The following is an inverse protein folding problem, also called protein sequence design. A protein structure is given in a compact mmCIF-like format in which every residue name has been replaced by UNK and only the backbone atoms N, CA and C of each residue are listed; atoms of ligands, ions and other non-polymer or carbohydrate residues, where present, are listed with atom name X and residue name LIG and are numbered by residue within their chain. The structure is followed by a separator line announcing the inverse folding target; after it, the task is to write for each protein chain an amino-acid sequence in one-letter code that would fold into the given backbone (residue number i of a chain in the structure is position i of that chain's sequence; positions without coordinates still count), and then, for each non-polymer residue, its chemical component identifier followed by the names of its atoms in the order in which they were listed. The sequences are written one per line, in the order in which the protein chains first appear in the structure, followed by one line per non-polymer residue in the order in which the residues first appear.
data_IF_605753011822
#
_entry.id   IF_605753011822
#
_cell.length_a   1.000
_cell.length_b   1.000
_cell.length_c   1.000
_cell.angle_alpha   90.00
_cell.angle_beta   90.00
_cell.angle_gamma   90.00
#
_symmetry.space_group_name_H-M   'P 1'
#
loop_
_entity.id
_entity.type
_entity.pdbx_description
1 polymer ?
#
# COMPACT_ATOMS: atom_id res chain seq x y z
N UNK A 1 -17.05 -12.55 2.97
CA UNK A 1 -16.07 -11.75 3.22
C UNK A 1 -16.10 -11.09 4.06
N UNK A 2 -17.20 -10.21 4.94
CA UNK A 2 -16.83 -9.96 6.30
C UNK A 2 -16.29 -10.50 7.29
N UNK A 3 -15.87 -12.32 7.26
CA UNK A 3 -15.27 -13.05 8.14
C UNK A 3 -14.03 -12.99 7.58
N UNK A 4 -13.62 -12.85 6.39
CA UNK A 4 -12.05 -12.58 6.18
C UNK A 4 -11.82 -11.20 6.52
N UNK A 5 -12.27 -10.07 5.94
CA UNK A 5 -12.57 -8.64 7.14
C UNK A 5 -11.99 -8.71 8.47
N UNK A 6 -12.67 -9.67 9.00
CA UNK A 6 -12.54 -9.72 10.60
C UNK A 6 -11.29 -10.22 10.73
N UNK A 7 -10.99 -11.67 10.19
CA UNK A 7 -9.66 -11.97 11.03
C UNK A 7 -8.25 -11.30 10.03
N UNK A 8 -8.64 -10.34 9.10
CA UNK A 8 -7.32 -9.59 8.38
C UNK A 8 -7.42 -8.87 9.50
N UNK A 9 -8.01 -8.14 9.87
CA UNK A 9 -8.52 -6.93 10.95
C UNK A 9 -7.76 -7.62 12.25
N UNK A 10 -8.22 -8.43 12.89
CA UNK A 10 -7.85 -9.29 14.31
C UNK A 10 -6.08 -9.59 13.81
N UNK A 11 -5.44 -9.89 12.72
CA UNK A 11 -4.17 -10.62 12.79
C UNK A 11 -3.49 -8.88 12.73
N UNK A 12 -3.76 -7.88 12.52
CA UNK A 12 -2.75 -6.58 12.65
C UNK A 12 -2.50 -6.34 13.94
N UNK A 13 -3.08 -6.94 14.64
CA UNK A 13 -2.92 -6.94 16.11
C UNK A 13 -1.66 -7.79 16.97
N UNK A 14 -1.80 -8.66 15.66
CA UNK A 14 -0.60 -10.23 16.14
C UNK A 14 0.99 -9.35 15.94
N UNK A 15 1.70 -10.23 16.96
CA UNK A 15 3.16 -10.06 17.08
C UNK A 15 3.75 -9.31 15.65
N UNK A 16 3.85 -10.39 14.97
CA UNK A 16 4.53 -10.79 13.85
C UNK A 16 4.12 -9.25 12.63
N UNK A 17 2.87 -9.52 12.34
CA UNK A 17 2.30 -7.76 11.97
C UNK A 17 2.48 -6.81 12.53
N UNK A 18 2.90 -6.56 14.25
CA UNK A 18 3.19 -4.95 14.22
C UNK A 18 4.98 -5.05 14.42
N UNK A 19 5.76 -6.27 14.54
CA UNK A 19 7.15 -6.20 13.97
C UNK A 19 7.04 -5.89 12.51
N UNK A 20 6.07 -6.37 11.44
CA UNK A 20 6.45 -5.53 10.31
C UNK A 20 6.29 -3.96 10.17
N UNK A 21 5.06 -3.67 10.76
CA UNK A 21 4.70 -2.11 11.02
C UNK A 21 5.23 -1.40 11.41
N UNK A 22 6.22 -1.68 12.48
CA UNK A 22 7.43 -0.96 13.50
C UNK A 22 8.57 -1.16 12.10
N UNK A 23 9.04 -1.93 11.93
CA UNK A 23 10.25 -2.14 10.99
C UNK A 23 9.79 -0.96 9.83
N UNK A 24 8.38 -0.83 9.17
CA UNK A 24 7.98 -0.29 8.02
C UNK A 24 8.56 1.17 8.54
N UNK A 25 7.70 2.07 9.99
CA UNK A 25 7.28 3.18 10.19
C UNK A 25 9.07 3.56 10.43
N UNK A 26 10.18 2.23 11.76
CA UNK A 26 11.02 2.96 11.71
C UNK A 26 12.34 3.11 10.17
N UNK A 27 12.30 2.07 9.47
CA UNK A 27 12.93 2.57 8.18
C UNK A 27 12.70 4.09 7.25
N UNK A 28 11.10 4.37 7.56
CA UNK A 28 10.80 5.16 6.52
C UNK A 28 11.12 6.47 7.76
N UNK A 29 10.94 6.71 8.84
CA UNK A 29 11.38 7.82 9.59
C UNK A 29 13.37 7.66 9.37
N UNK A 30 13.84 6.86 9.25
CA UNK A 30 15.14 6.74 8.77
C UNK A 30 15.22 7.38 7.29
N UNK A 31 14.79 7.11 6.46
CA UNK A 31 14.63 7.64 5.27
C UNK A 31 14.66 8.74 4.79
N UNK A 32 13.52 8.77 5.95
CA UNK A 32 13.53 11.16 5.80
C UNK A 32 13.80 11.58 6.66
N UNK A 33 14.84 10.95 7.98
CA UNK A 33 16.02 11.77 8.27
C UNK A 33 16.71 11.24 7.50
N UNK A 34 17.35 11.03 6.78
CA UNK A 34 18.51 10.81 5.74
C UNK A 34 18.54 11.80 4.45
N UNK A 35 17.10 11.76 3.97
CA UNK A 35 17.04 12.88 3.05
C UNK A 35 16.82 14.14 3.69
N UNK A 36 16.22 14.24 4.30
CA UNK A 36 16.20 15.86 5.23
C UNK A 36 17.61 16.25 5.57
N UNK A 37 18.47 15.42 6.41
CA UNK A 37 19.96 15.89 6.42
C UNK A 37 20.49 16.35 5.22
N UNK A 38 20.25 15.32 4.01
CA UNK A 38 21.07 15.65 2.77
C UNK A 38 20.76 16.83 2.09
N UNK A 39 19.19 17.35 1.80
CA UNK A 39 18.67 18.28 1.57
C UNK A 39 19.50 19.97 2.09
N UNK A 40 19.44 19.72 3.59
CA UNK A 40 19.94 20.49 4.54
C UNK A 40 21.45 21.01 4.36
N UNK A 41 22.25 19.72 4.13
CA UNK A 41 23.55 19.68 3.75
C UNK A 41 23.79 20.29 2.26
N UNK A 42 23.55 19.50 1.41
CA UNK A 42 23.22 20.36 -0.26
C UNK A 42 23.01 21.83 -0.38
N UNK A 43 22.09 22.26 0.59
CA UNK A 43 21.70 23.67 0.77
C UNK A 43 22.80 24.46 1.41
N UNK A 44 23.39 24.40 2.75
CA UNK A 44 23.85 24.83 3.25
C UNK A 44 25.61 25.08 1.83
N UNK A 45 25.93 23.84 1.22
CA UNK A 45 27.37 24.00 0.76
C UNK A 45 27.33 24.74 -0.47
N UNK A 46 26.29 24.64 -1.23
CA UNK A 46 26.09 25.26 -2.90
C UNK A 46 25.06 26.23 -2.90
N UNK A 47 24.22 26.51 -1.84
CA UNK A 47 23.30 27.94 -2.36
C UNK A 47 23.79 29.27 -1.15
N UNK A 48 24.39 29.90 -1.56
CA UNK A 48 24.88 31.63 -0.74
C UNK A 48 23.83 32.28 -0.96
N UNK A 49 22.85 32.78 -0.13
CA UNK A 49 22.01 33.85 0.02
C UNK A 49 22.68 34.82 0.77
N UNK A 50 22.26 36.06 0.12
CA UNK A 50 22.38 37.36 1.36
C UNK A 50 22.11 37.46 2.58
N UNK A 51 22.58 37.49 3.89
CA UNK A 51 22.29 36.94 5.46
C UNK A 51 20.90 36.86 5.68
N UNK A 52 20.29 38.05 5.00
CA UNK A 52 18.43 38.00 5.71
C UNK A 52 17.46 37.31 4.99
N UNK A 53 17.80 37.02 3.62
CA UNK A 53 17.24 35.94 3.12
C UNK A 53 17.72 34.50 3.76
N UNK A 54 18.79 33.97 3.80
CA UNK A 54 19.31 32.74 4.38
C UNK A 54 18.76 32.55 5.70
N UNK A 55 18.42 33.51 6.58
CA UNK A 55 17.54 32.82 7.53
C UNK A 55 16.20 32.96 7.66
N UNK A 56 15.85 33.37 6.37
CA UNK A 56 14.17 33.36 6.30
C UNK A 56 14.23 32.16 5.62
N UNK A 57 14.79 31.64 4.31
CA UNK A 57 14.95 30.10 4.21
C UNK A 57 15.00 28.97 4.96
N UNK A 58 16.28 29.26 5.65
CA UNK A 58 16.53 28.02 6.71
C UNK A 58 15.10 27.99 7.44
N UNK A 59 14.57 29.17 8.06
CA UNK A 59 13.34 29.13 9.06
C UNK A 59 11.51 28.61 8.14
N UNK A 60 11.59 29.05 6.74
CA UNK A 60 11.12 28.73 6.32
C UNK A 60 11.31 27.02 5.69
N UNK A 61 12.38 27.11 5.31
CA UNK A 61 12.52 25.46 4.54
C UNK A 61 12.34 24.25 5.88
N UNK A 62 13.12 24.72 6.98
CA UNK A 62 13.16 23.76 8.05
C UNK A 62 11.77 23.74 8.63
N UNK A 63 10.39 24.41 8.40
CA UNK A 63 9.49 24.23 8.19
C UNK A 63 8.66 23.32 7.68
N UNK A 64 9.11 23.80 6.72
CA UNK A 64 8.36 23.11 5.35
C UNK A 64 8.86 21.64 5.26
N UNK A 65 10.11 21.43 5.79
CA UNK A 65 10.56 20.04 5.56
C UNK A 65 10.34 18.99 6.59
N UNK A 66 9.90 19.90 7.68
CA UNK A 66 8.72 18.88 9.26
C UNK A 66 7.67 18.44 8.84
N UNK A 67 6.89 19.48 8.22
CA UNK A 67 5.65 19.26 7.81
C UNK A 67 5.54 18.05 6.50
N UNK A 68 6.25 18.68 5.34
CA UNK A 68 6.26 18.22 4.44
C UNK A 68 6.72 16.24 4.65
N UNK A 69 7.92 16.53 5.72
CA UNK A 69 7.87 14.76 6.43
C UNK A 69 6.26 14.00 6.72
N UNK A 70 5.97 14.83 7.48
CA UNK A 70 4.43 14.44 7.69
C UNK A 70 3.50 13.59 6.73
N UNK A 71 3.98 14.57 6.10
CA UNK A 71 2.55 14.04 4.94
C UNK A 71 3.14 12.94 4.12
N UNK A 72 4.52 12.69 4.13
CA UNK A 72 5.38 11.69 2.97
C UNK A 72 5.37 10.69 4.02
N UNK A 73 4.61 10.51 5.48
CA UNK A 73 5.22 9.29 6.53
C UNK A 73 4.25 7.87 5.85
N UNK A 74 2.97 8.53 5.45
CA UNK A 74 1.99 7.63 4.75
C UNK A 74 2.74 6.90 3.25
N UNK A 75 3.35 7.30 2.55
CA UNK A 75 3.05 7.19 1.02
C UNK A 75 4.31 6.49 1.73
N UNK A 76 5.55 6.45 1.89
CA UNK A 76 7.04 6.08 2.14
C UNK A 76 6.56 4.88 2.80
N UNK A 77 5.91 4.84 3.92
CA UNK A 77 5.68 3.39 4.38
C UNK A 77 5.10 2.45 4.07
N UNK A 78 4.07 2.93 2.69
CA UNK A 78 3.09 2.42 2.42
C UNK A 78 4.25 1.33 0.86
N UNK A 79 5.09 2.07 0.98
CA UNK A 79 5.78 1.82 -0.25
C UNK A 79 6.85 0.75 0.54
N UNK A 80 7.53 0.96 1.41
CA UNK A 80 8.25 -0.03 2.48
C UNK A 80 7.63 -1.25 3.15
N UNK A 81 5.95 -0.96 3.48
CA UNK A 81 5.65 -2.54 3.56
C UNK A 81 4.84 -3.17 2.21
N UNK A 82 5.00 -2.63 1.07
CA UNK A 82 5.18 -3.23 -0.31
C UNK A 82 5.86 -4.42 -0.26
N UNK A 83 7.27 -4.27 0.15
CA UNK A 83 8.51 -5.46 0.36
C UNK A 83 8.40 -5.99 1.15
N UNK A 84 7.21 -6.36 2.37
CA UNK A 84 6.93 -7.32 3.14
C UNK A 84 5.44 -7.80 2.69
N UNK A 85 5.00 -7.79 1.86
CA UNK A 85 3.43 -8.35 1.42
C UNK A 85 4.07 -9.88 0.97
N UNK A 86 4.77 -10.73 0.83
CA UNK A 86 5.01 -11.70 1.09
C UNK A 86 4.87 -12.45 1.99
N UNK A 87 6.15 -11.48 2.82
CA UNK A 87 6.26 -12.21 4.22
C UNK A 87 4.93 -12.38 4.94
N UNK A 88 4.01 -10.71 4.86
CA UNK A 88 2.62 -11.18 5.43
C UNK A 88 1.93 -12.27 4.89
N UNK A 89 2.01 -12.54 3.82
CA UNK A 89 1.06 -13.48 2.76
C UNK A 89 1.33 -14.75 3.72
N UNK A 90 2.78 -14.94 3.73
CA UNK A 90 3.20 -16.45 3.85
C UNK A 90 3.20 -16.60 5.63
N UNK A 91 2.82 -15.23 6.44
CA UNK A 91 2.10 -15.74 8.28
C UNK A 91 0.72 -15.91 7.61
N UNK A 92 -0.06 -15.49 7.14
CA UNK A 92 -1.42 -15.77 7.39
C UNK A 92 -1.86 -17.11 6.65
N UNK A 93 -1.01 -17.41 6.03
CA UNK A 93 -1.10 -18.52 5.19
C UNK A 93 -0.38 -20.31 6.38
N UNK A 94 0.14 -19.76 7.06
CA UNK A 94 0.92 -20.28 8.06
C UNK A 94 0.37 -20.86 9.36
N UNK A 95 -0.16 -19.52 9.54
CA UNK A 95 -0.80 -18.99 11.04
C UNK A 95 -2.21 -19.57 11.04
N UNK A 96 -2.83 -19.17 10.15
CA UNK A 96 -4.25 -19.65 9.60
C UNK A 96 -4.51 -20.48 8.82
N UNK A 97 -4.19 -21.19 7.74
CA UNK A 97 -4.01 -21.90 6.60
C UNK A 97 -3.26 -23.54 7.16
N UNK A 98 -2.54 -24.00 8.16
CA UNK A 98 -1.24 -24.62 8.20
C UNK A 98 -2.02 -25.83 7.38
N UNK A 99 -2.93 -26.22 6.92
CA UNK A 99 -3.28 -28.05 6.24
C UNK A 99 -3.20 -27.43 4.64
N UNK A 100 -3.25 -26.30 4.59
CA UNK A 100 -2.87 -25.86 2.44
C UNK A 100 -1.43 -26.12 2.18
N UNK A 101 -1.33 -26.27 0.75
CA UNK A 101 -0.05 -26.04 0.28
C UNK A 101 0.15 -24.61 0.70
N UNK A 102 1.86 -24.45 1.38
CA UNK A 102 2.26 -23.13 1.49
C UNK A 102 2.77 -22.24 -0.10
N UNK A 103 1.73 -20.84 -0.08
CA UNK A 103 1.99 -20.36 -0.73
C UNK A 103 3.78 -20.16 -1.57
N UNK A 104 4.08 -19.78 -3.00
CA UNK A 104 5.81 -19.24 -3.58
C UNK A 104 5.99 -17.58 -3.82
N UNK A 105 6.74 -17.00 -2.80
CA UNK A 105 6.97 -16.04 -3.51
C UNK A 105 6.81 -15.47 -4.61
N UNK A 106 6.22 -14.39 -4.94
CA UNK A 106 6.11 -13.68 -6.34
C UNK A 106 7.40 -13.73 -7.02
N UNK A 107 7.61 -14.02 -8.32
CA UNK A 107 9.08 -14.23 -8.51
C UNK A 107 9.44 -12.71 -9.21
N UNK A 108 10.32 -12.09 -9.43
CA UNK A 108 11.34 -10.62 -9.18
C UNK A 108 10.25 -10.11 -10.37
N UNK A 109 11.07 -10.74 -11.70
CA UNK A 109 10.92 -10.34 -12.30
C UNK A 109 9.32 -10.09 -12.98
N UNK A 110 8.49 -11.11 -13.28
CA UNK A 110 6.82 -10.70 -13.37
C UNK A 110 6.37 -9.59 -12.68
N UNK A 111 7.27 -9.51 -11.16
CA UNK A 111 6.53 -8.58 -9.93
C UNK A 111 6.58 -7.28 -10.47
N UNK A 112 7.94 -6.52 -11.23
CA UNK A 112 8.18 -5.77 -11.83
C UNK A 112 7.30 -5.54 -12.59
N UNK A 113 7.31 -6.11 -13.81
CA UNK A 113 6.56 -6.15 -14.47
C UNK A 113 5.59 -5.85 -14.41
N UNK A 114 4.26 -6.29 -13.64
CA UNK A 114 3.48 -6.08 -12.83
C UNK A 114 2.90 -4.24 -12.22
N UNK A 115 4.23 -4.10 -11.35
CA UNK A 115 4.29 -3.02 -10.56
C UNK A 115 4.04 -1.63 -11.53
N UNK A 116 5.16 -1.93 -12.85
CA UNK A 116 4.84 -1.01 -13.88
C UNK A 116 3.84 -0.56 -14.59
N UNK A 117 3.03 -1.96 -14.84
CA UNK A 117 1.82 -1.61 -15.46
C UNK A 117 1.14 -1.08 -14.37
N UNK A 118 0.74 -1.52 -13.20
CA UNK A 118 0.45 -1.04 -12.01
C UNK A 118 0.13 0.53 -12.16
N UNK A 119 1.39 0.90 -11.50
CA UNK A 119 2.40 2.29 -11.54
C UNK A 119 1.36 3.02 -12.83
N UNK A 120 1.16 2.85 -14.06
CA UNK A 120 0.71 3.55 -15.02
C UNK A 120 -0.50 3.53 -15.60
N UNK A 121 -1.74 2.56 -14.52
CA UNK A 121 -2.76 2.58 -14.34
C UNK A 121 -3.23 3.48 -12.96
N UNK A 122 -2.27 3.20 -12.03
CA UNK A 122 -2.66 4.55 -10.65
C UNK A 122 -2.10 5.82 -11.21
N UNK A 123 -1.04 6.20 -11.88
CA UNK A 123 -1.26 7.30 -13.16
C UNK A 123 -2.20 7.99 -13.16
N UNK A 124 -2.67 7.05 -14.30
CA UNK A 124 -3.89 7.58 -15.36
C UNK A 124 -5.41 8.01 -14.43
N UNK A 125 -5.49 6.88 -13.30
CA UNK A 125 -6.50 7.09 -12.22
C UNK A 125 -6.54 8.47 -11.51
N UNK A 126 -4.99 8.83 -11.10
CA UNK A 126 -5.09 9.86 -10.37
C UNK A 126 -5.38 11.25 -11.25
N UNK A 127 -4.60 11.03 -12.25
CA UNK A 127 -4.79 12.35 -13.26
C UNK A 127 -6.50 12.62 -13.77
N UNK A 128 -7.06 11.27 -13.88
CA UNK A 128 -8.43 11.69 -14.03
C UNK A 128 -8.62 11.92 -12.94
N UNK A 129 -8.92 11.49 -11.59
CA UNK A 129 -8.90 12.03 -10.29
C UNK A 129 -8.91 13.90 -9.99
N UNK A 130 -7.71 14.36 -10.21
CA UNK A 130 -7.50 15.90 -10.52
C UNK A 130 -8.64 15.93 -11.24
N UNK A 131 -8.91 15.63 -12.60
CA UNK A 131 -9.73 16.55 -13.20
C UNK A 131 -10.93 16.53 -12.23
N UNK A 132 -11.81 15.20 -11.76
CA UNK A 132 -12.85 15.24 -10.83
C UNK A 132 -12.90 15.99 -9.78
N UNK A 133 -12.00 16.53 -9.26
CA UNK A 133 -11.63 17.37 -8.11
C UNK A 133 -12.60 18.50 -8.53
N UNK A 134 -12.70 19.47 -9.96
CA UNK A 134 -13.35 20.40 -10.08
C UNK A 134 -15.22 20.09 -9.91
N UNK A 135 -15.22 18.79 -9.99
CA UNK A 135 -16.62 18.88 -9.29
C UNK A 135 -17.17 18.21 -8.07
N UNK A 136 -17.59 18.87 -6.97
CA UNK A 136 -17.74 18.63 -5.94
C UNK A 136 -18.66 17.44 -5.54
N UNK A 137 -18.39 16.33 -4.79
CA UNK A 137 -19.27 15.29 -4.24
C UNK A 137 -18.57 14.15 -5.40
N UNK A 138 -18.42 14.23 -6.46
CA UNK A 138 -17.66 13.48 -7.79
C UNK A 138 -16.08 13.26 -6.96
N UNK A 139 -15.55 13.55 -6.59
CA UNK A 139 -13.94 13.17 -6.12
C UNK A 139 -14.20 11.71 -5.27
N UNK A 140 -15.13 12.21 -4.06
CA UNK A 140 -15.20 11.04 -3.02
C UNK A 140 -15.70 9.59 -3.62
N UNK A 141 -16.71 9.55 -4.63
CA UNK A 141 -17.11 8.72 -5.45
C UNK A 141 -16.24 7.69 -5.99
N UNK A 142 -15.10 9.13 -7.11
CA UNK A 142 -14.07 8.44 -8.26
C UNK A 142 -13.48 8.06 -7.01
N UNK A 143 -12.66 7.97 -5.73
CA UNK A 143 -11.81 7.94 -5.21
C UNK A 143 -12.10 6.76 -4.47
N UNK A 144 -13.58 6.42 -3.73
CA UNK A 144 -13.40 4.95 -3.36
C UNK A 144 -13.73 3.62 -4.97
N UNK A 145 -14.09 4.27 -5.83
CA UNK A 145 -14.39 3.05 -6.88
C UNK A 145 -13.06 3.13 -7.84
N UNK A 146 -12.63 3.76 -7.98
CA UNK A 146 -11.03 4.06 -8.42
C UNK A 146 -10.07 3.33 -7.62
N UNK A 147 -9.79 3.39 -6.02
CA UNK A 147 -9.47 2.56 -5.40
C UNK A 147 -9.44 1.55 -4.58
N UNK A 148 -10.29 1.61 -4.87
CA UNK A 148 -11.59 0.30 -4.40
C UNK A 148 -10.79 -1.13 -6.16
N UNK A 149 -11.13 -0.47 -6.96
CA UNK A 149 -10.74 -1.54 -8.07
C UNK A 149 -8.92 -1.46 -8.36
N UNK A 150 -8.58 -1.07 -7.88
CA UNK A 150 -7.20 -0.72 -8.03
C UNK A 150 -6.64 -1.18 -7.13
N UNK A 151 -7.02 -0.95 -5.62
CA UNK A 151 -6.45 -2.31 -4.72
C UNK A 151 -7.07 -3.32 -4.50
N UNK A 152 -8.10 -3.58 -4.92
CA UNK A 152 -8.40 -4.53 -4.87
C UNK A 152 -7.63 -6.04 -6.27
N UNK A 153 -7.86 -5.42 -7.23
CA UNK A 153 -7.05 -6.11 -8.51
C UNK A 153 -5.59 -6.19 -7.87
N UNK A 154 -4.54 -5.15 -7.70
CA UNK A 154 -4.00 -5.70 -7.07
C UNK A 154 -3.30 -6.47 -6.28
N UNK A 155 -3.82 -6.62 -4.98
CA UNK A 155 -3.45 -7.41 -3.25
C UNK A 155 -4.46 -8.48 -3.93
N UNK A 156 -5.34 -8.92 -4.71
CA UNK A 156 -5.67 -10.45 -4.90
C UNK A 156 -4.83 -10.93 -6.02
N UNK A 157 -4.36 -10.39 -6.86
CA UNK A 157 -3.76 -11.24 -7.93
C UNK A 157 -2.04 -11.55 -7.16
N UNK A 158 -1.99 -10.33 -6.36
CA UNK A 158 -0.28 -10.58 -5.79
C UNK A 158 -0.76 -12.24 -5.01
N UNK A 159 -2.16 -11.92 -4.13
CA UNK A 159 -2.15 -13.37 -3.02
C UNK A 159 -2.21 -14.76 -3.87
N UNK A 160 -3.18 -14.53 -5.32
CA UNK A 160 -3.49 -15.96 -6.45
C UNK A 160 -2.39 -16.02 -6.81
N UNK A 161 -1.43 -15.19 -7.05
CA UNK A 161 -0.12 -15.29 -7.70
C UNK A 161 0.98 -16.23 -6.58
N UNK A 162 0.76 -16.59 -5.42
CA UNK A 162 1.48 -17.37 -5.00
C UNK A 162 1.23 -18.63 -5.02
N UNK A 163 0.04 -18.94 -5.50
CA UNK A 163 -0.50 -20.50 -6.32
C UNK A 163 -0.36 -20.78 -7.50
N UNK A 164 -0.87 -19.61 -8.44
CA UNK A 164 -1.23 -19.69 -9.85
C UNK A 164 -0.26 -18.90 -10.64
N UNK A 165 -0.39 -19.19 -11.93
CA UNK A 165 0.37 -18.27 -12.85
C UNK A 165 -0.04 -16.99 -13.24
N UNK A 166 0.16 -15.98 -13.47
CA UNK A 166 0.02 -14.36 -13.52
C UNK A 166 -1.02 -15.16 -14.37
N UNK A 167 -0.99 -15.62 -15.48
CA UNK A 167 -2.44 -15.97 -16.20
C UNK A 167 -3.69 -16.08 -15.62
N UNK A 168 -3.79 -17.24 -14.73
CA UNK A 168 -4.78 -17.96 -13.72
C UNK A 168 -5.26 -17.11 -12.77
N UNK A 169 -4.29 -16.12 -12.08
CA UNK A 169 -4.33 -15.12 -11.42
C UNK A 169 -5.39 -14.10 -11.99
N UNK A 170 -4.88 -13.97 -13.14
CA UNK A 170 -6.22 -12.59 -13.79
C UNK A 170 -7.48 -13.55 -14.10
N UNK A 171 -7.17 -14.64 -14.61
CA UNK A 171 -8.81 -14.89 -15.14
C UNK A 171 -9.44 -15.28 -13.65
N UNK A 172 -8.81 -15.97 -12.68
CA UNK A 172 -9.19 -15.83 -11.34
C UNK A 172 -10.50 -14.46 -10.65
N UNK A 173 -9.63 -13.62 -10.84
CA UNK A 173 -9.75 -12.47 -10.85
C UNK A 173 -10.89 -11.62 -11.11
N UNK A 174 -11.04 -11.61 -12.58
CA UNK A 174 -11.89 -12.01 -13.57
C UNK A 174 -13.35 -12.57 -13.38
N UNK A 175 -12.93 -13.95 -12.62
CA UNK A 175 -14.42 -14.52 -12.38
C UNK A 175 -14.99 -13.92 -11.01
N UNK A 176 -14.26 -13.26 -10.20
CA UNK A 176 -14.72 -12.89 -9.01
C UNK A 176 -14.52 -11.34 -8.74
N UNK A 177 -14.95 -11.01 -10.00
CA UNK A 177 -14.38 -9.37 -9.83
C UNK A 177 -15.13 -8.97 -8.76
N UNK A 178 -16.63 -8.60 -8.84
CA UNK A 178 -17.35 -8.20 -7.62
C UNK A 178 -17.05 -8.31 -6.28
N UNK A 179 -16.79 -9.36 -5.79
CA UNK A 179 -15.88 -9.70 -4.52
C UNK A 179 -14.87 -9.03 -4.57
N UNK A 180 -13.97 -9.19 -5.08
CA UNK A 180 -12.42 -8.66 -5.01
C UNK A 180 -12.70 -6.60 -5.19
N UNK A 181 -13.63 -6.31 -6.07
CA UNK A 181 -14.00 -5.38 -5.90
C UNK A 181 -14.27 -4.80 -4.79
N UNK A 182 -14.72 -5.14 -4.16
CA UNK A 182 -16.05 -5.27 -2.69
C UNK A 182 -14.68 -5.08 -1.34
N UNK A 183 -13.73 -6.11 -1.74
CA UNK A 183 -13.10 -6.50 -0.70
C UNK A 183 -11.70 -5.28 -0.91
N UNK A 184 -11.76 -4.91 -2.26
CA UNK A 184 -10.97 -3.31 -2.54
C UNK A 184 -11.44 -2.09 -2.25
N UNK A 185 -12.78 -2.26 -1.85
CA UNK A 185 -13.61 -1.08 -1.09
C UNK A 185 -12.99 -0.95 0.37
N UNK A 186 -13.05 -2.19 0.91
CA UNK A 186 -12.52 -2.12 2.04
C UNK A 186 -11.40 -1.40 2.18
N UNK A 187 -10.23 -1.87 1.51
CA UNK A 187 -9.03 -1.46 1.76
C UNK A 187 -8.90 -0.14 1.29
N UNK A 188 -9.91 0.52 0.78
CA UNK A 188 -9.89 1.92 0.48
C UNK A 188 -10.41 2.70 1.24
N UNK A 189 -11.17 2.19 2.37
CA UNK A 189 -11.61 2.94 3.67
C UNK A 189 -10.86 2.78 4.34
N UNK A 190 -9.43 1.61 4.43
CA UNK A 190 -8.24 1.94 5.43
C UNK A 190 -7.34 3.27 5.00
N UNK A 191 -7.16 3.05 3.40
CA UNK A 191 -6.35 4.06 2.62
C UNK A 191 -6.87 5.64 3.40
N UNK A 192 -8.25 5.57 3.62
CA UNK A 192 -8.85 7.18 3.61
C UNK A 192 -8.61 7.72 5.20
N UNK A 193 -8.39 6.80 6.03
CA UNK A 193 -7.41 7.15 7.36
C UNK A 193 -6.34 7.36 7.47
N UNK A 194 -5.99 8.66 8.25
CA UNK A 194 -4.34 8.87 7.67
C UNK A 194 -3.34 7.62 8.62
N UNK A 195 -3.55 7.54 9.98
CA UNK A 195 -3.29 6.93 10.55
C UNK A 195 -3.16 5.06 10.13
N UNK A 196 -4.38 4.47 9.65
CA UNK A 196 -4.95 3.39 9.47
C UNK A 196 -4.11 3.14 8.27
N UNK A 197 -3.91 4.07 7.68
CA UNK A 197 -3.41 3.74 5.83
C UNK A 197 -1.39 3.24 6.20
N UNK A 198 -1.24 3.66 6.80
CA UNK A 198 0.23 2.89 7.31
C UNK A 198 0.37 0.92 7.43
N UNK A 199 -1.13 0.91 7.98
CA UNK A 199 -1.27 -0.68 7.95
C UNK A 199 -2.17 -1.43 6.80
N UNK A 200 -2.61 -0.63 5.60
CA UNK A 200 -3.20 -0.63 5.00
C UNK A 200 -2.52 -2.02 3.95
N UNK A 201 -1.44 -2.01 3.55
CA UNK A 201 -0.34 -3.22 3.07
C UNK A 201 -0.47 -4.21 3.64
N UNK A 202 -0.96 -4.36 4.80
CA UNK A 202 -0.60 -5.41 5.57
C UNK A 202 -2.66 -5.74 5.43
N UNK A 203 -3.14 -4.93 6.20
CA UNK A 203 -4.52 -5.73 6.20
C UNK A 203 -5.10 -6.03 4.46
N UNK A 204 -4.56 -5.09 3.73
CA UNK A 204 -4.89 -6.00 1.92
C UNK A 204 -4.39 -7.19 1.44
N UNK A 205 -3.11 -7.45 2.38
CA UNK A 205 -2.66 -8.66 1.68
C UNK A 205 -3.48 -9.56 2.85
N UNK A 206 -3.54 -9.33 3.78
CA UNK A 206 -3.46 -10.43 4.75
C UNK A 206 -5.61 -10.88 4.44
N UNK A 207 -6.13 -9.75 4.01
CA UNK A 207 -7.53 -9.75 3.52
C UNK A 207 -7.76 -10.74 2.59
N UNK A 208 -6.77 -10.70 1.21
CA UNK A 208 -6.62 -10.86 0.12
C UNK A 208 -6.08 -12.49 -0.08
N UNK A 209 -5.39 -12.60 0.72
CA UNK A 209 -5.06 -14.25 0.98
C UNK A 209 -6.13 -14.86 1.28
N UNK A 210 -6.87 -14.41 2.94
CA UNK A 210 -8.35 -14.98 3.42
C UNK A 210 -9.26 -15.26 2.28
N UNK A 211 -9.13 -14.19 1.16
CA UNK A 211 -10.46 -13.79 0.62
C UNK A 211 -9.77 -15.25 -0.46
N UNK A 212 -8.78 -15.19 -1.02
CA UNK A 212 -8.37 -16.23 -1.96
C UNK A 212 -8.24 -17.13 -1.71
N UNK A 213 -8.14 -17.37 -0.12
CA UNK A 213 -8.02 -19.26 0.39
C UNK A 213 -9.96 -19.69 -0.06
N UNK A 214 -11.05 -18.85 0.63
CA UNK A 214 -11.88 -19.21 0.70
C UNK A 214 -12.39 -19.64 -0.96
N UNK A 215 -12.41 -19.16 -1.68
CA UNK A 215 -12.77 -18.90 -3.06
C UNK A 215 -12.14 -20.03 -3.40
N UNK A 216 -10.70 -20.72 -3.31
CA UNK A 216 -10.11 -21.71 -3.83
C UNK A 216 -10.90 -23.12 -2.87
N UNK A 217 -10.95 -22.99 -2.02
CA UNK A 217 -11.93 -23.60 -0.72
C UNK A 217 -13.44 -23.81 -1.51
N UNK A 218 -13.91 -23.48 -2.25
CA UNK A 218 -15.25 -23.08 -3.01
C UNK A 218 -16.18 -22.85 -1.65
N UNK A 219 -15.80 -22.42 -0.57
CA UNK A 219 -16.23 -21.40 0.80
C UNK A 219 -17.38 -20.03 -0.21
N UNK A 220 -18.53 -20.43 -0.58
CA UNK A 220 -19.16 -19.10 -0.94
C UNK A 220 -19.42 -18.12 -0.01
#
# INVERSE_FOLDING_TARGET
MLTAAGQAFQQLFTPAFRAVLLKCVAFTIGLLAVLIIGIEWTFSHFVQWPGWIEKTIEWLGGLALVVGSIFLIPPVSSLIAGLYVDDIAAEVETTTYPQDPPGKPVATLPAIGLALKFFVVVLAVNILAVFLLLVPGINLIAFYLGNGYLLGREYFELAAMRHHSVADAKRLRKTYHGTVFLAGMLIAAFVSVPIINLATPLFGMALMVHLYKRIASGDR
#
